data_IF_222556000692
#
_entry.id   IF_222556000692
#
_cell.length_a   1.000
_cell.length_b   1.000
_cell.length_c   1.000
_cell.angle_alpha   90.00
_cell.angle_beta   90.00
_cell.angle_gamma   90.00
#
_symmetry.space_group_name_H-M   'P 1'
#
loop_
_entity.id
_entity.type
_entity.pdbx_description
1 polymer ?
#
# COMPACT_ATOMS: atom_id res chain seq x y z
N UNK A 1 25.58 1.90 1.98
CA UNK A 1 24.55 3.17 1.11
C UNK A 1 23.31 2.64 2.60
N UNK A 2 22.83 2.90 3.59
CA UNK A 2 22.00 2.34 5.02
C UNK A 2 20.72 3.90 3.68
N UNK A 3 19.98 2.28 3.96
CA UNK A 3 18.84 2.73 3.13
C UNK A 3 17.90 3.50 4.55
N UNK A 4 17.04 4.31 4.44
CA UNK A 4 16.44 5.37 5.21
C UNK A 4 14.99 4.17 5.81
N UNK A 5 15.06 5.03 7.55
CA UNK A 5 14.22 3.93 8.05
C UNK A 5 13.03 3.38 7.07
N UNK A 6 12.31 2.54 7.69
CA UNK A 6 11.50 1.84 6.93
C UNK A 6 9.77 3.02 7.30
N UNK A 7 9.05 2.59 6.02
CA UNK A 7 8.09 3.61 5.89
C UNK A 7 6.59 2.61 5.86
N UNK A 8 5.70 2.87 6.22
CA UNK A 8 4.20 2.11 6.27
C UNK A 8 3.97 3.13 5.10
N UNK A 9 3.21 2.57 4.59
CA UNK A 9 2.76 3.31 2.66
C UNK A 9 1.22 2.17 2.95
N UNK A 10 0.56 2.96 2.60
CA UNK A 10 -1.12 2.11 2.08
C UNK A 10 -0.70 1.24 0.95
N UNK A 11 -1.02 0.09 1.19
CA UNK A 11 -0.43 -1.16 -0.05
C UNK A 11 -1.48 -0.53 -1.36
N UNK A 12 -2.43 -0.10 -1.30
CA UNK A 12 -3.65 0.10 -2.85
C UNK A 12 -2.42 1.60 -3.40
N UNK A 13 -1.75 1.95 -2.91
CA UNK A 13 -0.80 2.89 -3.85
C UNK A 13 0.37 2.34 -4.25
N UNK A 14 0.62 1.07 -4.08
CA UNK A 14 1.85 0.20 -4.31
C UNK A 14 1.30 -0.63 -5.19
N UNK A 15 0.01 -0.57 -6.10
CA UNK A 15 -1.03 -1.39 -6.51
C UNK A 15 -1.87 -2.40 -6.56
N UNK A 16 -1.38 -2.90 -4.93
CA UNK A 16 -2.38 -4.06 -4.49
C UNK A 16 -3.65 -3.89 -4.33
N UNK A 17 -4.76 -4.79 -4.62
CA UNK A 17 -5.42 -4.95 -5.05
C UNK A 17 -6.58 -4.95 -3.44
N UNK A 18 -6.64 -4.03 -2.73
CA UNK A 18 -6.94 -4.02 -1.43
C UNK A 18 -8.30 -2.53 -1.30
N UNK A 19 -8.66 -2.01 -2.26
CA UNK A 19 -9.66 -1.11 -1.79
C UNK A 19 -10.88 -1.99 -2.22
N UNK A 20 -12.04 -1.42 -1.32
CA UNK A 20 -13.33 -1.73 -1.34
C UNK A 20 -14.00 -1.80 -2.63
N UNK A 21 -13.75 -1.26 -3.62
CA UNK A 21 -14.05 -1.66 -5.03
C UNK A 21 -13.39 -3.02 -5.88
N UNK A 22 -11.90 -3.52 -4.72
CA UNK A 22 -11.15 -4.64 -5.57
C UNK A 22 -10.46 -4.10 -6.17
N UNK A 23 -10.06 -3.02 -6.35
CA UNK A 23 -9.36 -1.99 -7.68
C UNK A 23 -8.17 -1.75 -5.86
N UNK A 24 -7.51 -1.06 -6.74
CA UNK A 24 -5.78 -0.27 -6.37
C UNK A 24 -5.86 1.23 -6.58
N UNK A 25 -5.33 2.02 -6.46
CA UNK A 25 -4.52 3.45 -6.58
C UNK A 25 -3.34 3.67 -6.87
N UNK A 26 -2.49 2.75 -7.65
CA UNK A 26 -1.21 2.88 -7.86
C UNK A 26 -0.65 3.96 -8.07
N UNK A 27 0.24 4.74 -7.48
CA UNK A 27 0.74 6.13 -7.75
C UNK A 27 2.46 5.38 -7.57
N UNK A 28 2.53 6.45 -9.12
CA UNK A 28 4.25 6.00 -9.38
C UNK A 28 4.98 6.83 -8.95
N UNK A 29 4.72 8.48 -8.23
CA UNK A 29 5.44 8.82 -7.10
C UNK A 29 5.99 8.37 -6.01
N UNK A 30 5.23 7.61 -5.68
CA UNK A 30 5.03 6.56 -4.24
C UNK A 30 6.17 5.46 -4.82
N UNK A 31 5.86 4.79 -5.95
CA UNK A 31 6.17 3.92 -6.05
C UNK A 31 8.31 4.06 -6.49
N UNK A 32 8.39 5.07 -6.58
CA UNK A 32 9.55 5.56 -7.14
C UNK A 32 10.91 5.89 -5.71
N UNK A 33 9.66 5.90 -4.44
CA UNK A 33 10.32 6.04 -3.33
C UNK A 33 11.18 4.72 -2.79
N UNK A 34 11.04 3.74 -3.58
CA UNK A 34 11.56 1.75 -3.41
C UNK A 34 12.85 2.18 -3.07
N UNK A 35 13.58 2.91 -4.39
CA UNK A 35 15.33 3.48 -3.86
C UNK A 35 16.05 3.74 -3.19
N UNK A 36 14.94 4.91 -1.78
CA UNK A 36 15.24 5.37 -1.07
C UNK A 36 14.73 4.69 0.70
N UNK A 37 14.01 3.93 0.87
CA UNK A 37 12.95 3.72 1.55
C UNK A 37 13.23 2.11 1.80
N UNK A 38 12.97 1.18 2.16
CA UNK A 38 11.94 0.24 2.94
C UNK A 38 10.75 0.72 3.28
N UNK A 39 9.83 0.22 1.87
CA UNK A 39 8.26 0.54 1.57
C UNK A 39 7.82 -0.99 2.21
N UNK A 40 7.05 -0.86 3.32
CA UNK A 40 5.78 -1.62 4.18
C UNK A 40 4.26 -1.53 3.76
N UNK A 41 4.26 -2.30 2.67
CA UNK A 41 2.32 -2.04 2.02
C UNK A 41 1.77 -2.52 3.08
N UNK A 42 0.68 -1.47 3.66
CA UNK A 42 -0.36 -1.56 4.78
C UNK A 42 -1.80 -1.39 4.14
N UNK A 43 -2.91 -2.62 4.45
CA UNK A 43 -4.08 -2.42 4.16
C UNK A 43 -4.57 -2.63 5.92
N UNK A 44 -5.24 -1.42 6.50
CA UNK A 44 -5.61 -1.38 7.57
C UNK A 44 -6.70 -2.52 7.08
N UNK A 45 -7.46 -1.73 6.40
CA UNK A 45 -8.92 -3.04 6.31
C UNK A 45 -9.02 -4.57 6.25
N UNK A 46 -8.08 -5.05 5.30
CA UNK A 46 -7.67 -6.29 5.10
C UNK A 46 -7.00 -7.17 6.59
N UNK A 47 -5.85 -6.09 7.23
CA UNK A 47 -5.49 -6.83 8.92
C UNK A 47 -6.63 -6.51 9.19
N UNK A 48 -7.56 -5.74 9.23
CA UNK A 48 -8.77 -5.88 10.26
C UNK A 48 -9.99 -6.67 9.94
N UNK A 49 -9.55 -7.36 8.70
CA UNK A 49 -10.88 -8.59 8.35
C UNK A 49 -11.77 -8.00 7.55
N UNK A 50 -11.62 -6.86 6.83
CA UNK A 50 -12.24 -6.40 6.02
C UNK A 50 -11.82 -7.00 4.51
N UNK A 51 -12.04 -7.53 3.74
CA UNK A 51 -11.48 -8.31 2.70
C UNK A 51 -12.35 -7.04 1.53
N UNK A 52 -11.85 -7.15 -0.11
CA UNK A 52 -12.38 -6.56 -0.90
C UNK A 52 -13.21 -7.52 -1.84
N UNK A 53 -13.97 -7.27 -2.63
CA UNK A 53 -15.17 -6.12 -2.37
C UNK A 53 -15.58 -5.89 -1.00
N UNK A 54 -16.19 -4.88 -0.56
CA UNK A 54 -16.90 -4.77 0.56
C UNK A 54 -17.55 -3.22 0.40
N UNK A 55 -18.75 -3.27 0.89
CA UNK A 55 -19.16 -1.92 1.41
C UNK A 55 -18.53 -1.09 1.84
N UNK A 56 -19.00 0.25 1.34
CA UNK A 56 -18.04 1.46 1.47
C UNK A 56 -18.85 1.91 2.57
#
# INVERSE_FOLDING_TARGET
>A
MSREAPVLVSACLLGINCRYDGGNCFDERIARLVSRFVMIPVCPEQLGGLGPPRAS
#
